data_IF_896658398151
#
_entry.id   IF_896658398151
#
_cell.length_a   1.000
_cell.length_b   1.000
_cell.length_c   1.000
_cell.angle_alpha   90.00
_cell.angle_beta   90.00
_cell.angle_gamma   90.00
#
_symmetry.space_group_name_H-M   'P 1'
#
loop_
_entity.id
_entity.type
_entity.pdbx_description
1 polymer ?
#
# COMPACT_ATOMS: atom_id res chain seq x y z
N UNK A 1 -31.32 50.94 22.47
CA UNK A 1 -30.32 50.29 22.79
C UNK A 1 -29.93 49.13 21.70
N UNK A 2 -30.41 49.19 20.70
CA UNK A 2 -30.84 47.76 19.50
C UNK A 2 -29.70 47.61 18.52
N UNK A 3 -28.58 47.87 18.72
CA UNK A 3 -27.31 47.79 17.72
C UNK A 3 -26.42 46.67 18.01
N UNK A 4 -27.01 46.14 19.36
CA UNK A 4 -25.78 44.92 20.00
C UNK A 4 -26.41 43.33 19.38
N UNK A 5 -27.49 43.49 19.11
CA UNK A 5 -28.93 42.30 18.70
C UNK A 5 -28.15 41.84 17.07
N UNK A 6 -28.00 42.85 16.19
CA UNK A 6 -27.40 42.61 14.79
C UNK A 6 -25.76 42.22 14.59
N UNK A 7 -25.00 42.91 15.79
CA UNK A 7 -24.18 42.01 15.70
C UNK A 7 -23.34 40.34 16.11
N UNK A 8 -24.15 39.90 16.34
CA UNK A 8 -24.27 38.61 17.04
C UNK A 8 -24.57 37.71 16.10
N UNK A 9 -25.34 38.02 15.42
CA UNK A 9 -25.84 37.08 13.97
C UNK A 9 -24.92 37.33 12.54
N UNK A 10 -24.10 38.22 12.67
CA UNK A 10 -23.27 38.30 11.45
C UNK A 10 -22.00 37.78 12.12
N UNK A 11 -21.75 37.96 13.29
CA UNK A 11 -20.68 36.98 13.93
C UNK A 11 -20.61 35.60 13.83
N UNK A 12 -21.91 35.32 14.01
CA UNK A 12 -22.15 33.66 13.92
C UNK A 12 -21.88 33.30 12.57
N UNK A 13 -22.68 34.43 11.33
CA UNK A 13 -22.86 33.94 9.97
C UNK A 13 -21.12 33.99 9.10
N UNK A 14 -19.86 35.01 9.89
CA UNK A 14 -19.01 34.92 9.90
C UNK A 14 -18.10 33.75 10.38
N UNK A 15 -18.24 33.80 11.58
CA UNK A 15 -17.58 32.05 11.98
C UNK A 15 -18.25 30.65 10.95
N UNK A 16 -19.55 30.99 10.44
CA UNK A 16 -19.98 29.58 9.64
C UNK A 16 -19.36 29.86 8.39
N UNK A 17 -18.54 30.90 8.09
CA UNK A 17 -17.93 30.84 6.31
C UNK A 17 -16.62 30.58 6.87
N UNK A 18 -16.12 30.74 8.08
CA UNK A 18 -14.82 30.49 8.05
C UNK A 18 -14.51 28.88 8.53
N UNK A 19 -15.30 28.28 8.70
CA UNK A 19 -15.55 26.59 8.71
C UNK A 19 -15.22 25.62 7.42
N UNK A 20 -15.50 26.13 6.29
CA UNK A 20 -15.70 25.21 5.37
C UNK A 20 -14.47 25.45 4.32
N UNK A 21 -13.33 25.00 4.67
CA UNK A 21 -12.17 24.35 4.09
C UNK A 21 -12.36 23.40 3.63
N UNK A 22 -13.58 22.89 2.88
CA UNK A 22 -13.61 21.65 1.79
C UNK A 22 -12.31 21.14 0.73
N UNK A 23 -11.34 20.32 1.69
CA UNK A 23 -10.69 19.80 0.65
C UNK A 23 -11.36 19.37 -0.87
N UNK A 24 -10.88 20.38 -2.00
CA UNK A 24 -11.69 20.34 -3.12
C UNK A 24 -10.33 19.68 -3.69
N UNK A 25 -11.08 18.34 -4.05
CA UNK A 25 -10.31 16.73 -5.26
C UNK A 25 -10.69 17.63 -6.29
N UNK A 26 -9.63 17.58 -7.06
CA UNK A 26 -9.81 17.78 -8.77
C UNK A 26 -10.01 16.28 -9.73
N UNK A 27 -10.60 16.48 -10.23
CA UNK A 27 -11.21 14.96 -11.21
C UNK A 27 -9.56 15.01 -11.93
N UNK A 28 -9.35 13.80 -12.38
CA UNK A 28 -8.37 13.68 -13.27
C UNK A 28 -7.92 14.21 -14.59
N UNK A 29 -9.25 14.20 -15.15
CA UNK A 29 -8.56 15.72 -16.45
C UNK A 29 -8.28 16.92 -16.20
N UNK A 30 -9.04 17.45 -14.99
CA UNK A 30 -8.11 18.53 -15.05
C UNK A 30 -6.88 18.68 -13.88
N UNK A 31 -6.63 17.56 -13.18
CA UNK A 31 -5.05 17.61 -12.90
C UNK A 31 -4.18 17.52 -14.91
N UNK A 32 -5.03 16.43 -15.24
CA UNK A 32 -3.95 16.33 -17.01
C UNK A 32 -3.97 17.89 -17.24
N UNK A 33 -4.57 18.83 -17.34
CA UNK A 33 -4.47 19.79 -17.86
C UNK A 33 -3.49 20.54 -17.53
N UNK A 34 -3.65 20.67 -15.95
CA UNK A 34 -2.29 21.22 -15.03
C UNK A 34 -0.88 20.56 -14.88
N UNK A 35 -0.76 19.44 -16.01
CA UNK A 35 0.32 19.03 -16.33
C UNK A 35 0.75 17.57 -15.50
N UNK A 36 0.02 17.45 -14.36
CA UNK A 36 -0.36 16.50 -13.87
C UNK A 36 -0.91 15.07 -14.65
N UNK A 37 0.19 14.28 -15.07
CA UNK A 37 -0.17 12.94 -16.20
C UNK A 37 0.25 12.31 -15.41
N UNK A 38 -0.32 10.85 -15.69
CA UNK A 38 0.36 9.11 -15.17
C UNK A 38 -0.68 8.44 -14.35
N UNK A 39 -0.01 6.98 -14.34
CA UNK A 39 -0.66 5.88 -13.44
C UNK A 39 -0.97 6.10 -11.96
N UNK A 40 0.19 7.06 -11.52
CA UNK A 40 0.35 7.20 -9.93
C UNK A 40 0.89 8.59 -9.72
N UNK A 41 -0.26 9.33 -9.64
CA UNK A 41 -0.32 11.01 -9.94
C UNK A 41 0.49 11.55 -8.62
N UNK A 42 0.24 11.18 -7.87
CA UNK A 42 1.29 11.76 -6.56
C UNK A 42 1.51 10.86 -5.35
N UNK A 43 1.59 9.56 -5.64
CA UNK A 43 2.41 8.88 -4.45
C UNK A 43 3.02 9.52 -3.04
N UNK A 44 3.65 10.69 -3.10
CA UNK A 44 4.38 10.93 -2.46
C UNK A 44 4.30 12.51 -2.83
N UNK A 45 3.01 13.06 -2.67
CA UNK A 45 2.80 14.68 -2.68
C UNK A 45 3.24 15.48 -1.80
N UNK A 46 2.93 14.64 -0.78
CA UNK A 46 3.99 15.37 0.41
C UNK A 46 5.16 16.01 0.52
N UNK A 47 6.40 14.63 -0.06
CA UNK A 47 7.64 14.89 -0.43
C UNK A 47 7.75 16.17 -1.22
N UNK A 48 6.70 16.08 -2.45
CA UNK A 48 6.89 16.88 -3.47
C UNK A 48 7.10 18.48 -2.86
N UNK A 49 6.46 18.64 -1.98
CA UNK A 49 6.21 19.99 -1.16
C UNK A 49 7.47 20.68 -0.18
N UNK A 50 8.58 19.60 -0.25
CA UNK A 50 9.62 19.60 0.37
C UNK A 50 11.02 20.15 -0.46
N UNK A 51 10.79 19.75 -2.16
CA UNK A 51 11.87 20.11 -3.18
C UNK A 51 10.97 21.22 -3.89
N UNK A 52 9.76 21.90 -4.16
CA UNK A 52 9.25 22.52 -4.72
C UNK A 52 8.72 24.06 -4.05
N UNK A 53 9.31 25.12 -4.53
CA UNK A 53 9.02 26.60 -3.50
C UNK A 53 7.58 27.46 -3.83
N UNK A 54 7.23 26.76 -5.15
CA UNK A 54 5.89 27.27 -5.30
C UNK A 54 4.57 26.57 -4.68
N UNK A 55 4.09 27.70 -3.94
CA UNK A 55 3.04 26.80 -3.12
C UNK A 55 2.00 26.79 -4.06
N UNK A 56 1.79 27.68 -4.83
CA UNK A 56 0.64 27.04 -5.64
C UNK A 56 0.88 26.21 -6.46
N UNK A 57 1.55 25.47 -7.36
CA UNK A 57 2.24 24.00 -7.22
C UNK A 57 1.88 23.18 -6.52
N UNK A 58 2.42 23.33 -5.27
CA UNK A 58 2.44 22.46 -4.18
C UNK A 58 0.40 22.60 -3.96
N UNK A 59 -0.12 23.38 -3.85
CA UNK A 59 -1.35 23.35 -3.81
C UNK A 59 -2.45 22.22 -4.73
N UNK A 60 -1.70 22.35 -6.09
CA UNK A 60 -2.74 22.11 -7.15
C UNK A 60 -1.85 20.72 -7.18
N UNK A 61 -0.91 20.30 -6.83
CA UNK A 61 -0.39 18.75 -6.42
C UNK A 61 -1.20 17.99 -5.36
N UNK A 62 -1.60 18.72 -4.41
CA UNK A 62 -2.16 18.25 -3.21
C UNK A 62 -3.75 17.73 -3.81
N UNK A 63 -4.27 18.87 -4.40
CA UNK A 63 -5.72 18.27 -4.94
C UNK A 63 -5.92 17.41 -6.09
N UNK A 64 -4.29 17.09 -6.54
CA UNK A 64 -4.34 15.85 -7.52
C UNK A 64 -4.01 14.44 -7.12
N UNK A 65 -3.54 14.58 -5.31
CA UNK A 65 -3.36 13.71 -4.64
C UNK A 65 -4.40 12.38 -4.68
N UNK A 66 -4.21 11.60 -5.24
CA UNK A 66 -4.41 10.42 -4.68
C UNK A 66 -3.46 9.72 -3.60
N UNK A 67 -4.22 9.54 -2.74
CA UNK A 67 -3.31 8.70 -1.96
C UNK A 67 -3.56 7.45 -2.19
N UNK A 68 -2.51 6.37 -2.16
CA UNK A 68 -2.40 5.24 -2.45
C UNK A 68 -3.48 4.68 -1.66
N UNK A 69 -4.74 4.39 -2.11
CA UNK A 69 -5.21 3.19 -1.97
C UNK A 69 -4.48 2.22 -2.17
N UNK A 70 -3.79 2.03 -1.75
CA UNK A 70 -3.41 0.41 -1.63
C UNK A 70 -4.45 -0.74 -1.47
N UNK A 71 -5.58 -0.37 -1.15
CA UNK A 71 -6.84 -1.13 -1.77
C UNK A 71 -7.16 -2.06 -2.49
N UNK A 72 -6.36 -1.81 -4.09
CA UNK A 72 -6.66 -3.24 -4.81
C UNK A 72 -5.88 -4.31 -4.13
N UNK A 73 -5.12 -3.93 -4.00
CA UNK A 73 -3.85 -5.34 -3.78
C UNK A 73 -3.50 -5.44 -2.01
N UNK A 74 -3.38 -4.31 -0.92
CA UNK A 74 -3.47 -4.14 0.46
C UNK A 74 -4.00 -4.76 0.89
N UNK A 75 -5.82 -4.48 0.36
CA UNK A 75 -6.79 -5.32 1.04
C UNK A 75 -6.98 -6.65 1.41
N UNK A 76 -5.86 -7.30 0.61
CA UNK A 76 -6.08 -8.82 0.10
C UNK A 76 -5.17 -9.70 1.02
N UNK A 77 -5.91 -10.23 1.90
CA UNK A 77 -4.97 -10.80 3.11
C UNK A 77 -5.25 -12.36 2.42
N UNK A 78 -4.31 -13.10 2.47
CA UNK A 78 -4.05 -14.66 2.36
C UNK A 78 -4.60 -15.19 3.43
N UNK A 79 -4.55 -16.40 3.35
CA UNK A 79 -5.42 -17.36 4.53
C UNK A 79 -3.61 -18.39 4.85
N UNK A 80 -3.00 -18.18 3.77
CA UNK A 80 -1.57 -18.98 4.09
C UNK A 80 -0.92 -18.88 2.37
N UNK A 81 0.39 -19.34 2.69
CA UNK A 81 0.96 -19.34 1.23
C UNK A 81 2.20 -21.09 1.25
N UNK A 82 1.87 -20.92 -0.03
CA UNK A 82 2.90 -22.27 -0.06
C UNK A 82 4.83 -21.45 -1.21
N UNK A 83 5.53 -21.59 -0.37
CA UNK A 83 7.32 -21.44 -1.16
C UNK A 83 7.57 -22.41 -1.82
N UNK A 84 6.82 -22.54 -3.05
CA UNK A 84 7.33 -23.82 -3.92
C UNK A 84 8.54 -23.85 -4.28
N UNK A 85 9.80 -24.42 -4.37
CA UNK A 85 11.37 -24.47 -4.95
C UNK A 85 11.53 -25.90 -5.50
N UNK A 86 12.33 -25.74 -5.95
CA UNK A 86 13.51 -27.17 -6.41
C UNK A 86 14.71 -27.24 -5.21
N UNK A 87 14.39 -28.45 -4.84
CA UNK A 87 15.55 -28.44 -3.94
C UNK A 87 17.04 -28.74 -4.13
N UNK A 88 16.90 -29.17 -5.67
CA UNK A 88 18.48 -29.25 -5.91
C UNK A 88 18.95 -27.79 -6.52
N UNK A 89 18.23 -26.55 -6.74
CA UNK A 89 18.71 -25.59 -7.05
C UNK A 89 18.49 -24.48 -5.77
N UNK A 90 17.85 -24.70 -4.72
CA UNK A 90 18.00 -24.06 -3.60
C UNK A 90 19.25 -23.45 -2.75
N UNK A 91 20.18 -23.96 -3.67
CA UNK A 91 21.83 -23.81 -3.61
C UNK A 91 21.92 -22.04 -4.43
N UNK A 92 21.73 -22.04 -5.54
CA UNK A 92 21.29 -20.67 -6.13
C UNK A 92 20.58 -19.64 -5.64
N UNK A 93 19.89 -19.60 -4.60
CA UNK A 93 18.84 -18.76 -4.06
C UNK A 93 19.42 -18.78 -2.43
N UNK A 94 20.51 -18.17 -1.74
CA UNK A 94 20.73 -17.91 -1.00
C UNK A 94 20.03 -17.60 0.23
N UNK A 95 19.35 -16.54 0.03
CA UNK A 95 18.23 -15.66 0.90
C UNK A 95 16.83 -16.40 1.29
N UNK A 96 16.76 -17.36 -0.21
CA UNK A 96 15.60 -17.86 0.25
C UNK A 96 15.70 -19.19 1.56
N UNK A 97 17.17 -19.94 1.17
CA UNK A 97 17.76 -21.20 2.35
C UNK A 97 17.56 -20.38 3.47
N UNK A 98 18.48 -18.88 3.68
CA UNK A 98 17.95 -18.13 4.83
C UNK A 98 16.88 -17.81 5.63
N UNK A 99 16.16 -17.80 4.65
CA UNK A 99 14.19 -17.43 5.23
C UNK A 99 13.58 -19.05 5.56
N UNK A 100 13.91 -19.89 4.88
CA UNK A 100 13.69 -21.64 4.90
C UNK A 100 14.42 -21.77 6.66
N UNK A 101 15.27 -21.48 6.89
CA UNK A 101 16.00 -22.03 7.45
C UNK A 101 15.62 -21.46 8.93
N UNK A 102 15.84 -19.79 9.08
CA UNK A 102 16.15 -19.08 10.10
C UNK A 102 14.49 -18.42 10.61
N UNK A 103 13.80 -18.23 9.58
CA UNK A 103 12.61 -17.34 9.33
C UNK A 103 11.31 -18.17 9.29
N UNK A 104 11.29 -19.42 8.88
CA UNK A 104 10.20 -19.91 8.05
C UNK A 104 9.08 -20.09 9.52
N UNK A 105 9.87 -20.45 10.30
CA UNK A 105 8.92 -20.97 11.84
C UNK A 105 7.87 -19.69 12.41
N UNK A 106 8.29 -18.42 11.89
CA UNK A 106 7.42 -17.29 12.46
C UNK A 106 6.26 -16.74 11.57
N UNK A 107 5.91 -17.96 10.85
CA UNK A 107 5.27 -17.91 9.38
C UNK A 107 4.40 -19.57 9.45
N UNK A 108 3.53 -19.73 10.40
CA UNK A 108 2.49 -21.28 10.72
C UNK A 108 1.88 -21.79 9.00
N UNK A 109 1.05 -20.41 8.93
CA UNK A 109 0.58 -20.69 7.38
C UNK A 109 0.98 -20.72 6.20
N UNK A 110 2.71 -20.68 6.62
CA UNK A 110 3.13 -20.84 5.15
C UNK A 110 3.83 -21.92 4.96
N UNK A 111 3.98 -23.03 4.23
CA UNK A 111 4.54 -23.95 3.92
C UNK A 111 5.38 -24.24 2.71
N UNK A 112 6.81 -25.11 2.90
CA UNK A 112 7.77 -25.44 1.35
C UNK A 112 6.81 -26.30 1.18
N UNK A 113 7.53 -26.12 -0.43
CA UNK A 113 7.09 -27.36 -0.98
C UNK A 113 8.20 -27.32 -1.64
N UNK A 114 8.67 -28.85 -2.20
CA UNK A 114 9.72 -29.32 -3.32
C UNK A 114 9.07 -29.74 -4.11
N UNK A 115 9.61 -28.50 -5.48
CA UNK A 115 9.27 -29.47 -6.95
C UNK A 115 10.34 -29.54 -7.72
N UNK A 116 10.28 -30.74 -8.36
CA UNK A 116 11.28 -30.87 -9.76
C UNK A 116 11.47 -29.38 -10.56
N UNK A 117 12.42 -28.97 -10.87
CA UNK A 117 12.63 -27.91 -11.83
C UNK A 117 11.96 -26.84 -11.72
N UNK A 118 10.98 -26.57 -10.55
CA UNK A 118 10.04 -25.60 -10.61
C UNK A 118 10.99 -24.76 -10.10
N UNK A 119 10.95 -23.51 -10.31
CA UNK A 119 11.66 -22.05 -10.20
C UNK A 119 10.71 -21.45 -8.26
N UNK A 120 11.81 -20.80 -7.85
CA UNK A 120 10.86 -20.10 -6.48
C UNK A 120 9.90 -19.17 -6.98
N UNK A 121 8.67 -19.37 -6.04
CA UNK A 121 7.37 -18.72 -6.02
C UNK A 121 6.70 -19.41 -4.99
N UNK A 122 5.63 -18.07 -4.41
CA UNK A 122 4.85 -18.15 -3.38
C UNK A 122 3.71 -17.95 -4.03
N UNK A 123 2.93 -19.39 -3.72
CA UNK A 123 1.62 -19.61 -4.05
C UNK A 123 0.62 -19.61 -3.19
N UNK A 124 -0.13 -18.34 -3.31
CA UNK A 124 -0.62 -17.26 -2.01
C UNK A 124 -2.64 -18.05 -2.49
N UNK A 125 -2.70 -18.79 -1.05
CA UNK A 125 -3.97 -19.49 -0.66
C UNK A 125 -4.90 -18.25 -0.22
N UNK A 126 -6.33 -18.91 -0.77
CA UNK A 126 -7.65 -18.34 0.09
C UNK A 126 -8.08 -19.23 1.13
N UNK A 127 -9.47 -18.83 1.98
CA UNK A 127 -9.94 -19.30 3.05
C UNK A 127 -10.55 -21.27 2.94
N UNK A 128 -10.52 -21.19 1.53
CA UNK A 128 -10.82 -22.33 1.27
C UNK A 128 -9.47 -23.29 0.79
N UNK A 129 -8.04 -22.67 0.89
CA UNK A 129 -6.85 -23.34 0.70
C UNK A 129 -6.08 -23.61 -0.70
N UNK A 130 -7.31 -22.71 -1.89
CA UNK A 130 -7.55 -23.02 -3.03
C UNK A 130 -6.36 -21.72 -3.56
N UNK A 131 -5.37 -21.59 -4.84
CA UNK A 131 -4.39 -20.82 -5.54
C UNK A 131 -5.35 -19.56 -5.68
N UNK A 132 -5.00 -18.27 -4.88
CA UNK A 132 -5.08 -17.35 -5.08
C UNK A 132 -4.33 -16.44 -6.49
N UNK A 133 -3.02 -16.68 -6.12
CA UNK A 133 -1.88 -15.72 -6.56
C UNK A 133 -0.50 -16.85 -6.47
N UNK A 134 0.37 -16.48 -7.77
CA UNK A 134 1.58 -17.08 -7.56
C UNK A 134 2.36 -15.73 -8.04
N UNK A 135 3.32 -15.86 -7.69
CA UNK A 135 4.50 -14.83 -6.86
C UNK A 135 6.11 -15.53 -7.64
N UNK A 136 6.78 -14.67 -8.20
CA UNK A 136 7.98 -15.37 -8.82
C UNK A 136 9.12 -14.54 -7.80
N UNK A 137 9.69 -15.46 -6.72
CA UNK A 137 10.87 -14.90 -5.61
C UNK A 137 12.13 -15.56 -6.09
N UNK A 138 12.65 -15.63 -7.10
CA UNK A 138 13.95 -15.78 -7.86
C UNK A 138 15.09 -14.66 -7.19
N UNK A 139 14.38 -13.61 -7.12
CA UNK A 139 15.26 -12.06 -6.95
C UNK A 139 15.03 -11.52 -5.77
N UNK A 140 14.19 -11.98 -4.76
CA UNK A 140 13.82 -11.48 -3.35
C UNK A 140 15.09 -12.03 -2.67
N UNK A 141 15.46 -10.75 -1.65
CA UNK A 141 15.78 -11.12 -0.47
C UNK A 141 14.97 -11.20 0.49
N UNK A 142 15.86 -11.83 1.32
CA UNK A 142 15.23 -12.60 3.05
C UNK A 142 13.96 -11.64 3.28
N UNK A 143 14.84 -10.17 3.92
CA UNK A 143 13.77 -8.93 3.99
C UNK A 143 12.01 -8.67 3.69
N UNK A 144 12.68 -8.71 1.73
CA UNK A 144 10.98 -8.62 1.12
C UNK A 144 10.86 -9.61 1.36
N UNK A 145 10.55 -10.95 1.56
CA UNK A 145 9.58 -12.03 1.84
C UNK A 145 9.34 -11.77 3.28
N UNK A 146 9.88 -11.75 3.88
CA UNK A 146 9.13 -11.71 5.63
C UNK A 146 8.37 -10.62 5.46
N UNK A 147 8.84 -9.22 5.20
CA UNK A 147 7.85 -7.54 4.68
C UNK A 147 6.80 -8.14 4.38
N UNK A 148 6.50 -8.72 3.15
CA UNK A 148 5.88 -9.61 2.45
C UNK A 148 5.35 -10.71 2.77
N UNK A 149 5.36 -11.31 3.33
CA UNK A 149 4.28 -12.04 4.13
C UNK A 149 3.80 -11.93 5.68
N UNK A 150 4.23 -11.25 6.58
CA UNK A 150 3.87 -10.03 7.29
C UNK A 150 2.62 -9.25 6.75
N UNK A 151 2.67 -8.52 5.89
CA UNK A 151 1.48 -7.66 5.42
C UNK A 151 0.68 -8.49 4.76
N UNK A 152 1.05 -9.82 3.95
CA UNK A 152 -0.42 -10.48 3.08
C UNK A 152 -0.70 -11.52 3.49
N UNK A 153 -0.16 -12.40 5.17
CA UNK A 153 -0.78 -13.23 5.22
C UNK A 153 -1.44 -13.81 6.86
N UNK A 154 -2.32 -13.84 7.05
CA UNK A 154 -2.91 -14.11 8.48
C UNK A 154 -2.13 -14.58 9.68
N UNK A 155 -1.93 -13.80 10.15
CA UNK A 155 -0.95 -14.04 11.49
C UNK A 155 -1.69 -15.01 12.63
N UNK A 156 -0.76 -16.10 13.03
CA UNK A 156 -1.11 -17.30 13.90
C UNK A 156 -1.98 -17.36 14.75
N UNK A 157 -2.72 -16.05 14.87
CA UNK A 157 -3.39 -15.62 16.11
C UNK A 157 -4.93 -16.13 15.66
N UNK A 158 -4.87 -17.02 15.11
CA UNK A 158 -6.53 -17.33 14.97
C UNK A 158 -6.76 -18.66 15.01
N UNK A 159 -6.38 -19.31 16.00
CA UNK A 159 -6.93 -20.88 16.47
C UNK A 159 -7.48 -20.77 17.75
#
# INVERSE_FOLDING_TARGET
MNSLNFALPLILLWLILCFCEAEQKLSTKECEKLGFTGLALCSDCHTFAEYIKDQELVSDCLKCCAEDSDDATSKVIYSGAILEVCMRKLVFYPELVGFIEEEKDKFPTVRVQYAYNSPPKLMMLDEDGQLKETIRVDNWKREHILHFLKEKVKPSSEI
#
